data_IF_080257306493
#
_entry.id   IF_080257306493
#
_cell.length_a   1.000
_cell.length_b   1.000
_cell.length_c   1.000
_cell.angle_alpha   90.00
_cell.angle_beta   90.00
_cell.angle_gamma   90.00
#
_symmetry.space_group_name_H-M   'P 1'
#
loop_
_entity.id
_entity.type
_entity.pdbx_description
1 polymer ?
#
# COMPACT_ATOMS: atom_id res chain seq x y z
N UNK A 1 -10.33 32.84 -40.73
CA UNK A 1 -10.74 34.07 -41.13
C UNK A 1 -11.49 34.28 -39.60
N UNK A 2 -11.04 35.19 -39.11
CA UNK A 2 -11.25 35.93 -37.43
C UNK A 2 -10.99 34.59 -36.66
N UNK A 3 -10.03 34.78 -35.59
CA UNK A 3 -9.50 36.07 -34.91
C UNK A 3 -8.20 35.97 -33.76
N UNK A 4 -7.55 36.65 -33.46
CA UNK A 4 -6.43 36.13 -32.44
C UNK A 4 -7.71 36.69 -30.61
N UNK A 5 -7.07 35.72 -30.10
CA UNK A 5 -6.58 36.99 -28.48
C UNK A 5 -5.20 35.94 -27.92
N UNK A 6 -4.26 37.15 -27.58
CA UNK A 6 -2.75 36.73 -26.98
C UNK A 6 -3.18 37.26 -25.83
N UNK A 7 -2.55 36.78 -24.56
CA UNK A 7 -1.90 37.51 -23.55
C UNK A 7 -0.72 36.87 -22.71
N UNK A 8 0.28 37.31 -23.08
CA UNK A 8 1.98 36.97 -22.66
C UNK A 8 1.93 37.73 -21.24
N UNK A 9 2.89 36.95 -20.28
CA UNK A 9 3.30 37.46 -19.19
C UNK A 9 4.49 36.91 -18.77
N UNK A 10 5.24 38.17 -18.66
CA UNK A 10 6.88 38.80 -18.22
C UNK A 10 6.94 37.37 -17.40
N UNK A 11 8.47 37.32 -17.45
CA UNK A 11 9.66 36.82 -16.50
C UNK A 11 9.66 37.76 -15.66
N UNK A 12 10.10 37.34 -14.18
CA UNK A 12 10.63 38.20 -13.57
C UNK A 12 11.99 37.41 -12.60
N UNK A 13 13.05 37.30 -12.81
CA UNK A 13 14.06 36.90 -11.36
C UNK A 13 13.56 36.35 -10.14
N UNK A 14 14.78 35.32 -10.26
CA UNK A 14 15.86 35.00 -8.97
C UNK A 14 15.69 35.34 -7.97
N UNK A 15 15.63 34.70 -6.90
CA UNK A 15 15.66 34.81 -5.40
C UNK A 15 16.05 33.31 -4.57
N UNK A 16 17.81 33.48 -4.05
CA UNK A 16 18.36 32.42 -3.19
C UNK A 16 17.84 33.03 -2.17
N UNK A 17 17.72 31.38 -1.88
CA UNK A 17 17.68 31.22 0.04
C UNK A 17 18.59 30.55 0.45
N UNK A 18 18.97 30.18 1.18
CA UNK A 18 20.31 29.47 1.78
C UNK A 18 19.79 29.13 3.65
N UNK A 19 19.61 28.40 3.77
CA UNK A 19 19.95 27.47 4.82
C UNK A 19 19.31 28.50 6.62
N UNK A 20 18.62 27.52 7.12
CA UNK A 20 18.95 27.46 8.86
C UNK A 20 18.89 26.36 9.32
N UNK A 21 19.75 25.45 9.28
CA UNK A 21 19.45 24.29 10.45
C UNK A 21 19.96 25.46 12.06
N UNK A 22 18.88 24.46 13.14
CA UNK A 22 19.43 25.23 14.63
C UNK A 22 19.27 24.09 15.03
N UNK A 23 20.19 23.34 15.54
CA UNK A 23 20.35 22.53 16.68
C UNK A 23 20.69 22.72 17.96
N UNK A 24 21.14 21.98 18.96
CA UNK A 24 21.29 22.32 20.19
C UNK A 24 20.34 21.98 21.26
N UNK A 25 20.72 20.94 22.48
CA UNK A 25 21.76 20.32 22.70
C UNK A 25 20.87 19.14 24.05
N UNK A 26 21.69 18.09 24.24
CA UNK A 26 21.86 17.13 24.87
C UNK A 26 22.09 17.43 26.53
N UNK A 27 21.46 16.41 27.23
CA UNK A 27 22.21 15.89 28.33
C UNK A 27 21.14 15.50 29.51
N UNK A 28 20.95 13.85 29.98
CA UNK A 28 22.15 13.36 30.82
C UNK A 28 21.45 13.34 32.46
N UNK A 29 21.12 11.69 32.76
CA UNK A 29 21.44 11.17 34.15
C UNK A 29 20.28 10.14 34.24
N UNK A 30 21.26 9.09 34.17
CA UNK A 30 21.28 7.57 34.86
C UNK A 30 20.44 7.93 36.06
N UNK A 31 19.55 6.91 36.61
CA UNK A 31 19.28 6.36 38.17
C UNK A 31 19.07 5.11 37.83
N UNK A 32 19.58 3.91 38.48
CA UNK A 32 19.33 2.63 39.11
C UNK A 32 18.12 3.01 40.04
N UNK A 33 16.96 1.85 40.18
CA UNK A 33 16.51 1.74 41.36
C UNK A 33 16.22 0.23 40.97
N UNK A 34 16.96 -0.38 42.00
CA UNK A 34 16.54 -2.07 42.27
C UNK A 34 15.23 -1.86 42.98
N UNK A 35 14.27 -2.88 42.68
CA UNK A 35 12.97 -3.41 43.53
C UNK A 35 12.03 -4.29 42.70
N UNK A 36 11.95 -5.69 43.70
CA UNK A 36 11.51 -6.59 43.07
C UNK A 36 10.13 -6.57 43.59
N UNK A 37 9.43 -6.79 42.55
CA UNK A 37 8.25 -7.47 42.19
C UNK A 37 8.12 -8.87 41.30
N UNK A 38 7.74 -9.97 42.33
CA UNK A 38 7.39 -11.09 41.01
C UNK A 38 6.00 -11.27 40.86
N UNK A 39 5.94 -10.75 39.81
CA UNK A 39 4.74 -11.31 38.29
C UNK A 39 5.44 -12.45 37.70
N UNK A 40 3.91 -13.31 38.19
CA UNK A 40 3.74 -14.63 37.32
C UNK A 40 4.39 -14.86 35.86
N UNK A 41 5.12 -15.33 35.57
CA UNK A 41 5.50 -16.09 34.15
C UNK A 41 4.36 -16.09 32.90
N UNK A 42 4.03 -15.00 32.62
CA UNK A 42 3.36 -15.27 31.20
C UNK A 42 4.01 -15.56 30.08
N UNK A 43 4.41 -16.99 29.92
CA UNK A 43 4.68 -17.53 28.81
C UNK A 43 3.34 -17.54 27.73
N UNK A 44 3.49 -16.33 27.13
CA UNK A 44 1.96 -16.40 25.85
C UNK A 44 2.23 -15.46 24.93
N UNK A 45 3.50 -15.23 24.35
CA UNK A 45 3.30 -14.90 23.07
C UNK A 45 5.18 -14.92 22.49
N UNK A 46 5.27 -15.69 21.43
CA UNK A 46 6.20 -15.52 20.37
C UNK A 46 6.41 -16.72 19.53
N UNK A 47 6.18 -16.26 18.10
CA UNK A 47 7.26 -17.07 17.12
C UNK A 47 6.04 -18.59 16.50
N UNK A 48 5.17 -18.06 15.58
CA UNK A 48 4.49 -19.40 14.84
C UNK A 48 4.83 -18.59 13.06
N UNK A 49 5.61 -17.94 12.78
CA UNK A 49 5.49 -17.75 11.77
C UNK A 49 6.41 -19.03 11.09
N UNK A 50 5.99 -20.62 10.76
CA UNK A 50 6.35 -21.55 10.32
C UNK A 50 6.35 -21.57 8.63
N UNK A 51 7.53 -21.10 7.91
CA UNK A 51 7.54 -21.93 7.01
C UNK A 51 6.50 -22.78 5.70
N UNK A 52 6.05 -22.10 5.10
CA UNK A 52 5.28 -23.52 4.49
C UNK A 52 5.17 -23.19 2.45
N UNK A 53 5.99 -23.77 2.06
CA UNK A 53 5.96 -24.23 0.37
C UNK A 53 5.04 -25.72 0.79
N UNK A 54 4.66 -26.10 -0.03
CA UNK A 54 3.57 -27.51 0.45
C UNK A 54 4.26 -28.67 0.98
N UNK A 55 5.95 -28.65 0.74
CA UNK A 55 6.98 -29.70 1.73
C UNK A 55 6.98 -29.21 2.86
N UNK A 56 6.49 -28.40 3.60
CA UNK A 56 6.77 -27.88 5.16
C UNK A 56 4.72 -28.54 5.74
N UNK A 57 4.17 -29.51 4.95
CA UNK A 57 3.02 -29.70 5.06
C UNK A 57 2.91 -31.14 5.55
N UNK A 58 2.35 -31.92 6.81
CA UNK A 58 2.34 -33.27 7.09
C UNK A 58 1.67 -34.06 5.41
N UNK A 59 2.14 -35.02 5.24
CA UNK A 59 1.67 -35.91 3.58
C UNK A 59 0.12 -35.67 3.97
N UNK A 60 -0.54 -35.70 4.18
CA UNK A 60 -2.48 -35.44 3.85
C UNK A 60 -2.48 -33.82 4.02
N UNK A 61 -1.84 -33.07 4.55
CA UNK A 61 -2.15 -31.56 4.07
C UNK A 61 -1.54 -31.14 3.03
N UNK A 62 -0.27 -31.51 2.19
CA UNK A 62 0.15 -31.64 1.34
C UNK A 62 -0.11 -31.83 -0.15
N UNK A 63 -0.97 -33.66 0.32
CA UNK A 63 -2.01 -33.82 -0.70
C UNK A 63 -2.97 -33.09 -1.02
N UNK A 64 -3.40 -32.88 0.04
CA UNK A 64 -4.93 -31.20 -0.11
C UNK A 64 -4.53 -30.49 -0.82
N UNK A 65 -3.59 -29.50 -0.09
CA UNK A 65 -3.32 -28.24 -0.63
C UNK A 65 -3.09 -28.85 -2.48
N UNK A 66 -1.89 -29.48 -2.80
CA UNK A 66 -2.17 -29.78 -4.00
C UNK A 66 -2.68 -30.14 -5.15
N UNK A 67 -3.97 -30.66 -4.71
CA UNK A 67 -5.55 -31.22 -5.36
C UNK A 67 -5.67 -29.03 -5.42
N UNK A 68 -5.88 -28.37 -4.37
CA UNK A 68 -6.65 -27.17 -4.34
C UNK A 68 -5.70 -26.26 -5.67
N UNK A 69 -4.42 -26.73 -5.60
CA UNK A 69 -3.47 -25.62 -6.86
C UNK A 69 -3.52 -26.28 -7.97
N UNK A 70 -4.00 -27.72 -8.60
CA UNK A 70 -3.65 -28.07 -9.73
C UNK A 70 -4.64 -27.22 -10.47
N UNK A 71 -4.30 -26.97 -11.95
CA UNK A 71 -5.04 -26.12 -12.93
C UNK A 71 -6.24 -26.32 -13.33
N UNK A 72 -6.35 -27.25 -13.16
CA UNK A 72 -8.12 -27.80 -13.10
C UNK A 72 -9.16 -27.18 -12.12
N UNK A 73 -8.63 -26.89 -10.77
CA UNK A 73 -9.14 -26.05 -9.75
C UNK A 73 -9.35 -24.32 -10.12
N UNK A 74 -8.45 -24.09 -10.87
CA UNK A 74 -7.97 -22.52 -11.25
C UNK A 74 -8.54 -21.99 -12.62
N UNK A 75 -9.57 -22.49 -13.26
CA UNK A 75 -9.98 -21.98 -14.14
C UNK A 75 -9.82 -20.20 -14.49
N UNK A 76 -9.65 -19.13 -13.21
CA UNK A 76 -8.93 -17.98 -13.72
C UNK A 76 -7.23 -17.49 -13.67
N UNK A 77 -6.61 -18.52 -13.16
CA UNK A 77 -5.14 -18.70 -12.99
C UNK A 77 -4.80 -18.35 -13.94
N UNK A 78 -3.69 -17.32 -14.17
CA UNK A 78 -3.26 -16.68 -15.92
C UNK A 78 -2.32 -17.50 -15.90
N UNK A 79 -2.30 -18.08 -17.71
CA UNK A 79 -1.39 -18.83 -18.09
C UNK A 79 -1.02 -18.03 -19.56
N UNK A 80 0.59 -18.39 -20.04
CA UNK A 80 0.86 -17.73 -21.74
C UNK A 80 -0.04 -18.29 -22.48
N UNK A 81 -0.62 -19.06 -22.48
CA UNK A 81 -1.91 -20.49 -23.15
C UNK A 81 -3.02 -19.82 -22.77
N UNK A 82 -3.15 -18.83 -22.08
CA UNK A 82 -4.83 -18.78 -22.18
C UNK A 82 -5.61 -18.97 -22.97
N UNK A 83 -6.76 -18.92 -23.60
CA UNK A 83 -7.93 -18.83 -24.68
C UNK A 83 -7.92 -17.25 -24.91
N UNK A 84 -8.06 -17.13 -25.42
CA UNK A 84 -7.98 -15.61 -26.25
C UNK A 84 -6.64 -14.77 -25.45
N UNK A 85 -6.08 -15.12 -25.20
CA UNK A 85 -4.76 -14.34 -24.72
C UNK A 85 -4.88 -13.80 -23.03
N UNK A 86 -4.27 -12.73 -22.66
CA UNK A 86 -3.78 -11.87 -21.70
C UNK A 86 -5.46 -10.77 -21.32
N UNK A 87 -6.01 -10.45 -22.89
CA UNK A 87 -7.32 -9.99 -22.31
C UNK A 87 -8.57 -10.32 -21.92
N UNK A 88 -8.78 -11.31 -22.68
CA UNK A 88 -9.57 -12.37 -22.43
C UNK A 88 -9.24 -13.02 -20.72
N UNK A 89 -8.25 -13.50 -20.22
CA UNK A 89 -7.86 -13.84 -19.35
C UNK A 89 -8.40 -12.77 -18.09
N UNK A 90 -8.00 -10.96 -18.67
CA UNK A 90 -8.63 -10.09 -17.47
C UNK A 90 -9.92 -10.24 -17.20
N UNK A 91 -10.95 -9.84 -18.67
CA UNK A 91 -12.36 -10.41 -18.97
C UNK A 91 -12.75 -11.21 -17.73
N UNK A 92 -12.53 -12.74 -17.95
CA UNK A 92 -13.07 -13.80 -16.95
C UNK A 92 -12.63 -13.47 -15.72
N UNK A 93 -11.50 -13.57 -15.20
CA UNK A 93 -10.67 -13.21 -14.04
C UNK A 93 -11.50 -11.93 -13.36
N UNK A 94 -12.02 -11.28 -14.16
CA UNK A 94 -12.84 -9.70 -13.37
C UNK A 94 -14.41 -10.34 -13.05
N UNK A 95 -14.92 -10.66 -13.70
CA UNK A 95 -16.03 -11.20 -13.74
C UNK A 95 -16.10 -12.19 -12.68
N UNK A 96 -15.16 -13.32 -12.67
CA UNK A 96 -15.33 -14.36 -11.61
C UNK A 96 -14.82 -13.29 -10.30
N UNK A 97 -14.08 -12.80 -9.95
CA UNK A 97 -13.92 -11.96 -8.70
C UNK A 97 -14.84 -11.04 -8.45
N UNK A 98 -15.46 -10.57 -9.56
CA UNK A 98 -16.91 -9.53 -9.19
C UNK A 98 -18.03 -10.21 -8.35
N UNK A 99 -18.03 -11.62 -8.83
CA UNK A 99 -19.22 -12.54 -8.89
C UNK A 99 -18.93 -13.09 -7.25
N UNK A 100 -17.82 -13.44 -7.04
CA UNK A 100 -17.34 -13.58 -5.62
C UNK A 100 -17.27 -12.94 -4.71
N UNK A 101 -16.81 -11.62 -4.70
CA UNK A 101 -17.05 -10.77 -3.92
C UNK A 101 -18.60 -10.30 -3.67
N UNK A 102 -19.54 -10.39 -4.21
CA UNK A 102 -21.04 -10.07 -4.18
C UNK A 102 -21.24 -8.81 -4.94
N UNK A 103 -20.41 -8.72 -5.85
CA UNK A 103 -20.67 -6.85 -5.89
C UNK A 103 -22.09 -6.47 -6.57
N UNK A 104 -22.09 -7.41 -7.60
CA UNK A 104 -23.78 -7.35 -8.25
C UNK A 104 -25.12 -7.46 -7.11
N UNK A 105 -24.46 -8.36 -5.70
CA UNK A 105 -25.91 -8.68 -4.99
C UNK A 105 -25.84 -6.67 -3.98
N UNK A 106 -24.97 -6.34 -4.03
CA UNK A 106 -24.08 -4.98 -3.17
C UNK A 106 -25.26 -3.99 -3.86
N UNK A 107 -24.52 -3.88 -5.81
CA UNK A 107 -25.11 -2.64 -6.40
C UNK A 107 -26.79 -2.91 -6.23
N UNK A 108 -27.19 -3.98 -6.51
CA UNK A 108 -28.42 -4.30 -6.46
C UNK A 108 -29.43 -3.97 -4.99
N UNK A 109 -28.65 -4.37 -3.94
CA UNK A 109 -29.18 -3.59 -2.36
C UNK A 109 -29.08 -2.24 -2.49
N UNK A 110 -28.20 -1.63 -2.83
CA UNK A 110 -28.08 -0.41 -2.58
C UNK A 110 -28.74 0.64 -3.22
N UNK A 111 -29.54 0.21 -4.38
CA UNK A 111 -30.53 0.75 -5.43
C UNK A 111 -29.93 1.75 -5.77
N UNK A 112 -30.39 2.63 -5.99
CA UNK A 112 -30.18 4.33 -6.35
C UNK A 112 -29.35 5.20 -5.49
N UNK A 113 -29.56 4.49 -4.48
CA UNK A 113 -27.93 5.70 -3.18
C UNK A 113 -26.81 5.59 -4.16
N UNK A 114 -26.09 6.77 -3.90
CA UNK A 114 -25.11 7.55 -4.27
C UNK A 114 -24.18 7.34 -3.00
N UNK A 115 -22.89 6.96 -3.52
CA UNK A 115 -22.02 7.34 -2.10
C UNK A 115 -22.12 9.03 -1.99
N UNK A 116 -21.98 9.31 -0.55
CA UNK A 116 -21.83 10.49 0.23
C UNK A 116 -20.71 10.75 1.01
N UNK A 117 -20.10 12.23 0.82
CA UNK A 117 -18.54 12.35 1.11
C UNK A 117 -19.09 14.07 1.96
N UNK A 118 -18.47 13.48 3.66
CA UNK A 118 -18.24 14.71 4.56
C UNK A 118 -17.02 14.60 4.89
N UNK A 119 -16.75 15.73 4.45
CA UNK A 119 -14.83 16.41 5.15
C UNK A 119 -15.33 17.55 6.45
N UNK A 120 -14.55 17.44 7.14
CA UNK A 120 -13.98 17.79 8.50
C UNK A 120 -13.23 19.25 7.77
N UNK A 121 -13.06 19.98 9.10
CA UNK A 121 -12.05 21.13 8.65
C UNK A 121 -10.28 20.92 8.40
N UNK A 122 -9.85 21.70 7.37
CA UNK A 122 -8.62 21.45 6.73
C UNK A 122 -7.57 21.94 7.85
N UNK A 123 -6.62 20.95 8.00
CA UNK A 123 -5.44 21.50 8.54
C UNK A 123 -4.54 21.83 7.33
N UNK A 124 -3.66 22.67 7.60
CA UNK A 124 -2.56 23.09 6.85
C UNK A 124 -1.19 22.38 7.12
N UNK A 125 -0.46 21.73 6.35
CA UNK A 125 0.82 20.62 6.86
C UNK A 125 1.77 21.59 5.64
N UNK A 126 1.76 23.02 5.67
CA UNK A 126 2.47 23.49 4.71
C UNK A 126 2.33 23.59 3.45
N UNK A 127 2.71 22.31 2.53
CA UNK A 127 2.91 22.56 1.09
C UNK A 127 1.34 21.37 0.37
N UNK A 128 0.60 20.64 1.06
CA UNK A 128 -0.65 20.08 1.25
C UNK A 128 -1.36 20.70 2.50
N UNK A 129 -2.68 19.75 2.18
CA UNK A 129 -3.67 20.23 3.53
C UNK A 129 -3.95 18.76 4.00
N UNK A 130 -4.49 18.57 5.19
CA UNK A 130 -5.17 16.94 5.93
C UNK A 130 -6.14 17.74 5.96
N UNK A 131 -7.18 16.57 5.41
CA UNK A 131 -8.70 16.32 6.14
C UNK A 131 -8.95 15.62 6.65
N UNK A 132 -9.68 15.25 7.37
CA UNK A 132 -10.33 14.00 7.89
C UNK A 132 -11.69 13.76 7.40
N UNK A 133 -12.15 12.47 6.68
CA UNK A 133 -13.64 12.67 6.09
C UNK A 133 -14.47 11.29 6.45
N UNK A 134 -15.51 11.39 6.47
CA UNK A 134 -15.97 10.19 5.93
C UNK A 134 -17.18 9.63 4.72
N UNK A 135 -17.39 8.70 4.28
CA UNK A 135 -18.03 8.62 3.03
C UNK A 135 -19.08 7.58 3.77
N UNK A 136 -20.52 7.88 3.16
CA UNK A 136 -21.46 6.80 3.60
C UNK A 136 -21.44 6.20 1.87
N UNK A 137 -20.98 4.83 1.99
CA UNK A 137 -21.01 4.11 1.33
C UNK A 137 -22.11 2.89 0.67
N UNK A 138 -22.78 2.75 1.38
CA UNK A 138 -24.15 2.33 1.55
C UNK A 138 -24.83 2.86 2.36
N UNK A 139 -26.27 3.04 2.49
CA UNK A 139 -27.21 3.23 3.39
C UNK A 139 -27.33 3.00 4.84
N UNK A 140 -26.52 3.97 5.43
CA UNK A 140 -26.17 4.18 7.09
C UNK A 140 -24.72 3.24 7.28
N UNK A 141 -23.89 3.18 6.20
CA UNK A 141 -22.79 2.36 6.70
C UNK A 141 -22.01 3.64 6.14
N UNK A 142 -20.93 4.31 6.99
CA UNK A 142 -20.26 5.27 6.78
C UNK A 142 -18.30 4.74 7.30
N UNK A 143 -17.68 4.88 6.29
CA UNK A 143 -16.42 4.78 6.13
C UNK A 143 -15.37 5.88 6.40
N UNK A 144 -14.74 6.19 7.29
CA UNK A 144 -13.93 7.53 7.58
C UNK A 144 -12.75 7.17 6.73
N UNK A 145 -12.17 7.99 6.33
CA UNK A 145 -11.04 8.31 5.58
C UNK A 145 -9.79 9.47 5.92
N UNK A 146 -8.81 9.83 5.66
CA UNK A 146 -7.80 11.14 5.03
C UNK A 146 -7.76 11.07 3.89
N UNK A 147 -7.87 12.90 3.51
CA UNK A 147 -7.73 13.41 2.52
C UNK A 147 -6.36 14.25 2.62
N UNK A 148 -5.53 14.06 1.92
CA UNK A 148 -4.46 14.93 1.47
C UNK A 148 -4.36 15.16 0.11
N UNK A 149 -4.72 16.91 0.28
CA UNK A 149 -4.40 17.47 -0.93
C UNK A 149 -3.58 18.69 -0.98
N UNK A 150 -2.58 18.33 -2.23
CA UNK A 150 -1.43 19.28 -2.26
C UNK A 150 -1.81 20.79 -2.49
N UNK A 151 -0.91 21.95 -2.28
CA UNK A 151 -2.35 23.54 -2.25
C UNK A 151 -1.52 23.76 -3.93
N UNK A 152 -0.70 23.29 -4.53
CA UNK A 152 -0.23 23.55 -6.35
C UNK A 152 -1.36 23.43 -7.38
N UNK A 153 -1.70 24.08 -8.06
CA UNK A 153 -2.59 23.70 -9.28
C UNK A 153 -2.63 22.32 -9.72
N UNK A 154 -3.88 22.45 -10.18
CA UNK A 154 -4.42 20.87 -10.12
C UNK A 154 -4.27 20.57 -12.31
N UNK A 155 -4.72 19.43 -13.02
CA UNK A 155 -4.99 18.55 -12.11
C UNK A 155 -4.29 17.51 -11.30
N UNK A 156 -4.28 16.49 -11.11
CA UNK A 156 -3.61 15.75 -9.85
C UNK A 156 -3.86 14.16 -10.08
N UNK A 157 -2.97 13.35 -10.56
CA UNK A 157 -3.44 12.03 -10.01
C UNK A 157 -3.79 11.71 -8.38
N UNK A 158 -4.99 11.22 -8.69
CA UNK A 158 -5.15 10.66 -7.52
C UNK A 158 -4.63 8.76 -6.68
N UNK A 159 -3.93 9.05 -5.57
CA UNK A 159 -3.36 7.80 -5.25
C UNK A 159 -5.03 7.61 -3.82
N UNK A 160 -4.86 5.91 -3.82
CA UNK A 160 -5.93 5.53 -2.99
C UNK A 160 -4.63 4.28 -1.88
N UNK A 161 -4.75 4.71 -0.52
CA UNK A 161 -3.68 3.86 0.07
C UNK A 161 -4.37 3.22 1.51
N UNK A 162 -4.57 1.88 1.01
CA UNK A 162 -5.21 1.15 1.96
C UNK A 162 -4.67 0.82 2.85
N UNK A 163 -4.93 0.77 4.42
CA UNK A 163 -3.95 0.03 5.45
C UNK A 163 -3.78 -0.98 5.75
N UNK A 164 -2.73 -1.43 6.29
CA UNK A 164 -2.71 -2.88 7.07
C UNK A 164 -3.84 -3.32 7.78
N UNK A 165 -3.22 -4.33 8.90
CA UNK A 165 -3.84 -4.92 10.19
C UNK A 165 -3.92 -4.29 11.27
N UNK A 166 -3.38 -2.62 11.08
CA UNK A 166 -3.37 -2.24 12.46
C UNK A 166 -5.04 -1.27 12.65
N UNK A 167 -5.21 -1.56 13.85
CA UNK A 167 -6.69 -0.70 14.57
C UNK A 167 -6.31 0.40 14.41
N UNK A 168 -5.27 1.46 14.15
CA UNK A 168 -5.55 2.70 13.78
C UNK A 168 -4.63 3.02 12.36
N UNK A 169 -4.56 2.14 11.57
CA UNK A 169 -3.69 2.00 10.46
C UNK A 169 -4.25 3.01 9.73
N UNK A 170 -5.76 3.67 9.39
CA UNK A 170 -5.95 4.72 8.33
C UNK A 170 -4.97 6.14 9.07
N UNK A 171 -4.82 6.38 10.22
CA UNK A 171 -4.75 7.17 10.97
C UNK A 171 -3.18 7.10 10.98
N UNK A 172 -2.51 6.44 10.83
CA UNK A 172 -0.89 6.00 10.67
C UNK A 172 -0.58 6.33 9.29
N UNK A 173 -1.12 5.36 8.41
CA UNK A 173 -1.07 6.01 7.42
C UNK A 173 -1.24 7.48 6.79
N UNK A 174 -1.82 8.07 7.32
CA UNK A 174 -1.80 9.45 7.44
C UNK A 174 -0.90 10.75 7.93
N UNK A 175 -0.06 9.83 8.70
CA UNK A 175 0.62 10.62 9.43
C UNK A 175 -0.22 11.16 10.97
N UNK A 176 -1.02 10.68 11.01
CA UNK A 176 -1.75 11.24 12.33
C UNK A 176 -1.57 9.79 13.70
N UNK A 177 -0.85 10.75 14.02
CA UNK A 177 -0.19 9.27 15.80
C UNK A 177 -0.98 9.57 16.87
N UNK A 178 -1.48 9.07 17.53
CA UNK A 178 -2.27 9.18 19.07
C UNK A 178 -1.37 9.70 20.18
N UNK A 179 0.07 9.62 19.94
CA UNK A 179 1.19 9.99 21.42
C UNK A 179 2.80 9.98 20.31
N UNK A 180 3.83 10.54 21.27
CA UNK A 180 4.77 10.80 20.73
C UNK A 180 5.49 9.15 20.33
N UNK A 181 4.92 8.03 21.10
CA UNK A 181 5.17 7.18 21.42
C UNK A 181 4.89 5.90 20.23
N UNK A 182 3.80 6.00 19.90
CA UNK A 182 2.78 5.56 18.67
C UNK A 182 3.74 6.25 17.26
N UNK A 183 4.27 7.71 17.83
CA UNK A 183 4.38 8.46 16.51
C UNK A 183 6.02 7.73 16.30
N UNK A 184 6.97 7.54 17.27
CA UNK A 184 8.35 6.96 17.25
C UNK A 184 8.28 5.35 16.44
N UNK A 185 7.22 4.72 17.07
CA UNK A 185 7.15 3.45 16.50
C UNK A 185 6.33 2.99 15.22
N UNK A 186 5.75 4.23 14.36
CA UNK A 186 5.25 4.12 13.07
C UNK A 186 6.28 4.23 12.33
N UNK A 187 7.06 5.59 12.61
CA UNK A 187 8.35 6.21 11.86
C UNK A 187 9.43 4.60 11.98
N UNK A 188 9.46 4.48 13.27
CA UNK A 188 10.71 2.92 13.13
C UNK A 188 10.23 2.34 12.39
N UNK A 189 8.92 1.29 12.07
CA UNK A 189 8.41 0.53 11.27
C UNK A 189 8.40 0.84 9.67
N UNK A 190 8.56 2.40 9.38
CA UNK A 190 8.91 2.77 8.28
C UNK A 190 7.70 2.33 6.95
N UNK A 191 6.02 2.26 7.69
CA UNK A 191 4.70 1.78 7.15
C UNK A 191 4.33 2.79 5.81
N UNK A 192 4.90 3.19 5.31
CA UNK A 192 4.29 3.97 3.89
C UNK A 192 4.21 2.80 2.91
N UNK A 193 2.93 3.35 2.11
CA UNK A 193 2.14 2.33 0.96
C UNK A 193 2.24 2.63 -0.58
N UNK A 194 2.57 1.47 -1.03
CA UNK A 194 3.44 1.94 -2.68
C UNK A 194 3.04 0.02 -3.58
N UNK A 195 3.23 0.70 -4.91
CA UNK A 195 3.45 -0.68 -5.91
C UNK A 195 4.85 -0.90 -6.27
N UNK A 196 5.52 -1.06 -5.15
CA UNK A 196 6.47 -2.28 -5.68
C UNK A 196 6.90 -3.18 -4.50
N UNK A 197 6.71 -4.44 -4.81
CA UNK A 197 7.20 -5.31 -3.93
C UNK A 197 8.43 -5.69 -3.47
N UNK A 198 8.73 -5.12 -2.03
CA UNK A 198 9.81 -5.76 -1.35
C UNK A 198 9.83 -6.31 -0.19
N UNK A 199 10.53 -7.59 -1.07
CA UNK A 199 10.52 -8.69 0.58
C UNK A 199 11.96 -8.04 1.25
N UNK A 200 11.86 -8.90 2.74
CA UNK A 200 13.14 -8.42 3.26
C UNK A 200 13.54 -9.91 3.40
N UNK A 201 14.93 -9.79 3.08
CA UNK A 201 15.72 -11.12 3.51
C UNK A 201 16.06 -11.79 4.71
N UNK A 202 15.48 -10.87 5.30
CA UNK A 202 15.21 -11.52 7.23
C UNK A 202 14.15 -11.73 7.30
N UNK A 203 13.17 -11.56 6.79
CA UNK A 203 11.48 -11.91 6.75
C UNK A 203 11.51 -13.15 6.98
N UNK A 204 10.83 -13.82 8.20
CA UNK A 204 10.71 -15.22 8.16
C UNK A 204 9.25 -15.79 7.38
N UNK A 205 8.31 -15.00 6.98
CA UNK A 205 6.97 -15.50 6.82
C UNK A 205 7.12 -16.35 5.46
N UNK A 206 7.92 -15.91 4.43
CA UNK A 206 7.67 -16.62 3.15
C UNK A 206 9.20 -17.11 3.13
N UNK A 207 9.69 -18.22 2.51
CA UNK A 207 10.77 -18.75 1.77
C UNK A 207 11.28 -17.68 0.87
N UNK A 208 12.44 -17.69 0.60
CA UNK A 208 12.94 -16.84 -0.87
C UNK A 208 12.40 -17.50 -1.82
N UNK A 209 12.43 -18.92 -2.60
CA UNK A 209 12.29 -19.67 -3.42
C UNK A 209 10.67 -19.60 -3.55
N UNK A 210 10.01 -19.36 -2.78
CA UNK A 210 8.49 -19.37 -2.94
C UNK A 210 8.16 -17.78 -3.29
N UNK A 211 9.32 -16.64 -2.39
CA UNK A 211 8.68 -15.64 -3.21
C UNK A 211 9.31 -15.37 -4.90
N UNK A 212 10.25 -15.67 -4.84
CA UNK A 212 11.10 -15.42 -6.34
C UNK A 212 10.04 -16.80 -7.24
N UNK A 213 9.27 -17.69 -7.26
CA UNK A 213 8.49 -18.22 -7.73
C UNK A 213 7.14 -17.11 -8.48
N UNK A 214 6.67 -16.41 -7.00
CA UNK A 214 5.52 -15.09 -7.05
C UNK A 214 6.09 -14.42 -7.99
N UNK A 215 7.37 -13.89 -7.70
CA UNK A 215 7.69 -12.72 -8.48
C UNK A 215 7.71 -12.90 -10.23
N UNK A 216 8.25 -14.50 -10.54
CA UNK A 216 8.67 -14.74 -11.70
C UNK A 216 6.99 -14.55 -12.25
N UNK A 217 6.13 -15.16 -11.69
CA UNK A 217 4.70 -15.53 -11.99
C UNK A 217 3.79 -14.09 -12.21
N UNK A 218 4.20 -13.13 -11.19
CA UNK A 218 3.30 -12.07 -11.78
C UNK A 218 4.72 -10.74 -12.74
N UNK A 219 5.45 -11.01 -13.11
CA UNK A 219 6.38 -10.85 -13.91
C UNK A 219 5.87 -11.37 -15.69
N UNK A 220 5.21 -12.29 -15.19
CA UNK A 220 4.91 -13.42 -16.85
C UNK A 220 3.05 -12.53 -17.05
N UNK A 221 2.66 -11.93 -16.20
CA UNK A 221 1.54 -11.29 -16.18
C UNK A 221 1.57 -10.25 -16.44
N UNK A 222 2.82 -8.99 -15.88
CA UNK A 222 2.58 -7.91 -16.78
C UNK A 222 3.32 -7.75 -17.85
N UNK A 223 4.18 -8.95 -18.48
CA UNK A 223 5.15 -8.99 -19.53
C UNK A 223 3.76 -9.44 -20.99
N UNK A 224 2.91 -10.63 -20.36
CA UNK A 224 1.77 -10.66 -21.18
C UNK A 224 0.69 -9.46 -21.10
N UNK A 225 0.57 -8.04 -20.44
CA UNK A 225 -0.16 -7.21 -20.57
C UNK A 225 0.60 -5.91 -21.01
N UNK A 226 1.23 -6.55 -21.74
CA UNK A 226 2.23 -5.55 -22.34
C UNK A 226 3.29 -4.21 -21.70
N UNK A 227 3.21 -4.41 -20.13
CA UNK A 227 3.96 -3.50 -19.13
C UNK A 227 4.81 -4.35 -18.57
N UNK A 228 5.66 -4.56 -19.34
CA UNK A 228 6.97 -5.60 -18.00
C UNK A 228 7.49 -4.56 -16.97
N UNK A 229 7.57 -3.48 -16.97
CA UNK A 229 8.07 -1.95 -15.97
C UNK A 229 7.74 -1.88 -15.58
N UNK A 230 6.00 -2.32 -15.38
CA UNK A 230 5.34 -1.69 -14.47
C UNK A 230 5.13 -2.47 -12.74
N UNK A 231 6.17 -3.49 -13.16
CA UNK A 231 6.21 -4.46 -11.61
C UNK A 231 7.46 -4.74 -11.72
N UNK A 232 8.13 -3.99 -10.55
CA UNK A 232 9.43 -4.36 -10.17
C UNK A 232 8.97 -5.04 -8.89
N UNK A 233 10.53 -6.12 -8.75
CA UNK A 233 10.37 -6.68 -7.43
C UNK A 233 11.94 -6.26 -6.87
N UNK A 234 12.17 -6.08 -5.64
CA UNK A 234 13.44 -5.96 -5.02
C UNK A 234 13.99 -6.65 -3.49
N UNK A 235 15.11 -6.78 -3.12
CA UNK A 235 15.01 -7.52 -1.97
C UNK A 235 15.62 -6.19 -1.10
N UNK A 236 14.98 -6.05 -0.01
CA UNK A 236 15.49 -5.23 1.19
C UNK A 236 16.13 -6.04 2.52
N UNK A 237 17.38 -5.27 2.96
CA UNK A 237 18.02 -5.66 3.58
C UNK A 237 17.79 -6.69 5.13
N UNK A 238 16.52 -6.32 5.74
CA UNK A 238 16.19 -6.43 6.92
C UNK A 238 15.15 -7.19 6.43
N UNK A 239 14.00 -7.93 8.04
CA UNK A 239 12.77 -8.07 7.99
C UNK A 239 11.68 -7.73 7.77
N UNK A 240 10.45 -7.94 8.64
CA UNK A 240 9.48 -7.60 7.75
C UNK A 240 9.06 -6.06 8.00
N UNK A 241 9.52 -4.97 7.39
CA UNK A 241 9.06 -3.53 7.31
C UNK A 241 8.73 -3.17 5.94
N UNK A 242 8.88 -1.55 5.67
CA UNK A 242 8.72 -1.02 4.43
C UNK A 242 9.92 -0.35 4.22
N UNK A 243 10.51 -0.30 3.10
CA UNK A 243 11.76 -0.42 2.36
C UNK A 243 11.64 1.24 1.60
N UNK A 244 11.46 2.87 2.48
CA UNK A 244 11.13 3.71 1.44
C UNK A 244 12.17 4.22 0.87
N UNK A 245 13.90 3.81 0.74
CA UNK A 245 14.53 4.23 -0.08
C UNK A 245 15.03 3.14 -1.52
N UNK A 246 13.79 2.52 -1.19
CA UNK A 246 13.86 1.13 -2.54
C UNK A 246 12.39 1.61 -3.19
N UNK A 247 11.61 2.04 -2.53
CA UNK A 247 9.95 2.45 -2.95
C UNK A 247 9.70 3.74 -3.27
N UNK A 248 10.42 4.64 -2.74
CA UNK A 248 9.84 6.00 -3.09
C UNK A 248 10.77 6.29 -4.65
N UNK A 249 11.85 6.07 -4.74
CA UNK A 249 11.96 6.71 -6.21
C UNK A 249 11.94 5.86 -7.36
N UNK A 250 11.29 4.67 -7.28
CA UNK A 250 9.76 3.91 -8.17
C UNK A 250 8.86 4.78 -8.02
N UNK A 251 7.43 5.20 -6.79
CA UNK A 251 6.90 5.77 -7.34
C UNK A 251 7.07 7.27 -7.67
N UNK A 252 7.72 7.57 -7.67
CA UNK A 252 7.69 9.36 -8.07
C UNK A 252 8.45 9.16 -9.36
N UNK A 253 9.01 8.13 -9.85
CA UNK A 253 9.50 7.16 -11.68
C UNK A 253 8.43 7.71 -11.96
N UNK A 254 7.19 6.90 -11.42
CA UNK A 254 5.93 6.39 -12.26
C UNK A 254 4.81 7.43 -12.30
N UNK A 255 5.23 8.52 -11.29
CA UNK A 255 4.33 9.44 -11.27
C UNK A 255 4.46 10.54 -12.19
N UNK A 256 6.49 10.98 -12.70
CA UNK A 256 6.96 11.39 -13.54
C UNK A 256 6.31 11.25 -14.88
N UNK A 257 5.84 9.79 -15.16
CA UNK A 257 5.83 9.27 -16.61
C UNK A 257 4.36 10.44 -17.13
N UNK A 258 4.55 10.94 -18.41
CA UNK A 258 3.40 11.51 -18.65
C UNK A 258 2.55 10.10 -19.06
N UNK A 259 1.07 10.69 -18.86
CA UNK A 259 0.22 9.41 -19.25
C UNK A 259 0.09 8.83 -20.83
N UNK A 260 0.65 8.18 -21.05
CA UNK A 260 0.76 7.67 -22.46
C UNK A 260 -0.49 7.23 -22.16
N UNK A 261 -1.44 7.69 -22.94
CA UNK A 261 -3.13 7.10 -23.40
C UNK A 261 -3.01 5.79 -23.78
#
# INVERSE_FOLDING_TARGET
MLGLLTLASSAAQSGSFRGAESGMPVDGTERRNVGNDQAPANTGSDTKARQKGTGAYPEPVAGYLARLFVQQAQPTAFRTDYPGGFRQWRIDAGLALRLRLGMDRIATSVGDHRPRVQLEESQDCGEYTLQRGAMETEPGIRIPFWLLQPKRAQPWPLGVFPHGHDRRGQDTTAGVYADADHAKKSLAEDRDVAVLAVNGRKDPLFSPAEIDRAVAQVRTIYASAGVPLHFQHRWGEEGHRFYRNLMWPFVLGAMQQPNSK
#
